data_IF_930397734340
#
_entry.id   IF_930397734340
#
_cell.length_a   1.000
_cell.length_b   1.000
_cell.length_c   1.000
_cell.angle_alpha   90.00
_cell.angle_beta   90.00
_cell.angle_gamma   90.00
#
_symmetry.space_group_name_H-M   'P 1'
#
loop_
_entity.id
_entity.type
_entity.pdbx_description
1 polymer ?
#
# COMPACT_ATOMS: atom_id res chain seq x y z
N UNK A 1 0.96 -44.92 -46.44
CA UNK A 1 -0.33 -45.27 -45.27
C UNK A 1 -0.32 -46.72 -45.22
N UNK A 2 -0.17 -47.42 -44.32
CA UNK A 2 -0.61 -48.81 -43.98
C UNK A 2 -1.14 -49.46 -42.94
N UNK A 3 -2.33 -50.21 -43.25
CA UNK A 3 -3.51 -50.86 -42.76
C UNK A 3 -4.59 -49.60 -42.49
N UNK A 4 -4.85 -48.55 -43.46
CA UNK A 4 -5.54 -46.98 -43.63
C UNK A 4 -5.09 -46.19 -42.16
N UNK A 5 -3.52 -46.42 -41.70
CA UNK A 5 -3.06 -45.05 -40.90
C UNK A 5 -2.07 -44.61 -41.67
N UNK A 6 -1.31 -43.10 -41.37
CA UNK A 6 -0.36 -42.26 -41.43
C UNK A 6 0.99 -42.88 -40.96
N UNK A 7 2.00 -43.07 -41.97
CA UNK A 7 2.80 -43.86 -41.22
C UNK A 7 4.07 -42.81 -41.11
N UNK A 8 3.88 -41.44 -41.41
CA UNK A 8 4.58 -40.20 -41.53
C UNK A 8 4.35 -39.09 -40.79
N UNK A 9 2.60 -38.99 -40.23
CA UNK A 9 2.44 -38.49 -38.92
C UNK A 9 2.78 -39.22 -37.53
N UNK A 10 3.08 -38.19 -36.60
CA UNK A 10 3.63 -38.89 -35.00
C UNK A 10 2.05 -39.30 -34.81
N UNK A 11 1.27 -38.87 -34.85
CA UNK A 11 -0.11 -39.28 -34.13
C UNK A 11 -0.56 -40.38 -35.14
N UNK A 12 0.16 -41.12 -36.11
CA UNK A 12 -0.36 -41.81 -36.70
C UNK A 12 -1.98 -41.82 -37.39
N UNK A 13 -2.33 -40.85 -37.80
CA UNK A 13 -4.04 -40.83 -37.66
C UNK A 13 -4.59 -41.53 -38.54
N UNK A 14 -5.70 -42.19 -39.06
CA UNK A 14 -6.60 -42.77 -39.96
C UNK A 14 -6.74 -41.94 -40.97
N UNK A 15 -6.63 -42.84 -42.38
CA UNK A 15 -6.79 -41.40 -43.91
C UNK A 15 -7.92 -41.03 -43.16
N UNK A 16 -9.05 -41.04 -42.84
CA UNK A 16 -10.23 -40.34 -43.25
C UNK A 16 -10.49 -38.88 -42.17
N UNK A 17 -9.11 -38.99 -40.80
CA UNK A 17 -8.36 -37.73 -40.28
C UNK A 17 -7.42 -37.35 -40.91
N UNK A 18 -7.09 -37.97 -41.99
CA UNK A 18 -5.69 -37.10 -42.72
C UNK A 18 -6.06 -36.36 -43.65
N UNK A 19 -6.50 -35.03 -43.64
CA UNK A 19 -6.82 -34.66 -44.65
C UNK A 19 -5.33 -33.43 -44.97
N UNK A 20 -5.16 -33.34 -46.33
CA UNK A 20 -4.07 -32.65 -46.77
C UNK A 20 -5.26 -30.95 -46.89
N UNK A 21 -4.67 -30.59 -46.24
CA UNK A 21 -5.01 -29.02 -46.62
C UNK A 21 -4.12 -28.34 -47.95
N UNK A 22 -5.19 -27.79 -48.80
CA UNK A 22 -4.97 -27.15 -50.49
C UNK A 22 -4.09 -26.01 -50.57
N UNK A 23 -3.43 -25.72 -49.11
CA UNK A 23 -2.76 -24.47 -48.59
C UNK A 23 -1.33 -24.72 -48.17
N UNK A 24 -0.51 -23.79 -49.24
CA UNK A 24 1.33 -24.09 -48.94
C UNK A 24 1.38 -23.06 -47.93
N UNK A 25 1.49 -23.26 -46.79
CA UNK A 25 1.89 -22.56 -45.95
C UNK A 25 3.52 -22.15 -46.15
N UNK A 26 3.60 -20.67 -46.41
CA UNK A 26 4.87 -19.71 -46.58
C UNK A 26 5.76 -19.30 -45.35
N UNK A 27 6.71 -19.48 -44.91
CA UNK A 27 7.26 -18.93 -43.73
C UNK A 27 8.10 -17.82 -44.92
N UNK A 28 7.43 -16.49 -44.35
CA UNK A 28 7.94 -15.18 -44.94
C UNK A 28 9.04 -14.89 -43.75
N UNK A 29 10.04 -14.69 -43.89
CA UNK A 29 11.32 -13.90 -43.10
C UNK A 29 10.92 -12.68 -43.60
N UNK A 30 10.91 -11.15 -43.16
CA UNK A 30 11.13 -9.85 -43.07
C UNK A 30 12.36 -9.35 -42.16
N UNK A 31 13.23 -9.15 -42.88
CA UNK A 31 14.42 -8.24 -42.22
C UNK A 31 14.34 -6.69 -41.94
N UNK A 32 14.02 -6.69 -41.06
CA UNK A 32 14.08 -4.73 -40.53
C UNK A 32 15.60 -4.26 -40.02
N UNK A 33 16.07 -3.48 -40.67
CA UNK A 33 17.29 -2.81 -40.58
C UNK A 33 17.06 -1.73 -39.52
N UNK A 34 17.26 -2.20 -37.71
CA UNK A 34 17.42 -1.22 -36.75
C UNK A 34 18.47 -0.10 -36.85
N UNK A 35 18.55 0.54 -36.57
CA UNK A 35 19.90 1.69 -36.07
C UNK A 35 19.94 1.46 -34.94
N UNK A 36 21.29 0.69 -34.69
CA UNK A 36 22.09 0.27 -33.43
C UNK A 36 22.44 1.67 -32.63
N UNK A 37 22.49 2.91 -33.34
CA UNK A 37 22.14 4.36 -32.15
C UNK A 37 20.98 4.33 -31.73
N UNK A 38 20.06 4.34 -32.58
CA UNK A 38 18.26 4.40 -31.70
C UNK A 38 18.10 3.71 -30.71
N UNK A 39 19.18 2.21 -30.67
CA UNK A 39 18.73 1.39 -29.50
C UNK A 39 19.29 1.44 -28.72
N UNK A 40 20.37 1.86 -28.65
CA UNK A 40 21.32 2.28 -27.35
C UNK A 40 21.07 3.26 -26.46
N UNK A 41 20.35 4.54 -27.58
CA UNK A 41 19.72 5.54 -26.82
C UNK A 41 18.79 5.58 -26.14
N UNK A 42 17.62 4.47 -26.09
CA UNK A 42 16.11 4.26 -25.79
C UNK A 42 16.62 3.65 -24.48
N UNK A 43 17.79 2.56 -24.68
CA UNK A 43 18.59 1.57 -23.54
C UNK A 43 19.00 2.34 -22.41
N UNK A 44 19.70 3.68 -22.85
CA UNK A 44 20.24 4.42 -21.97
C UNK A 44 19.45 5.20 -20.78
N UNK A 45 18.60 5.92 -21.85
CA UNK A 45 17.51 6.55 -21.00
C UNK A 45 16.76 5.86 -20.56
N UNK A 46 16.18 4.25 -20.95
CA UNK A 46 15.37 3.19 -20.08
C UNK A 46 16.29 2.75 -18.74
N UNK A 47 17.35 3.00 -18.90
CA UNK A 47 18.64 2.64 -17.39
C UNK A 47 18.83 3.90 -16.19
N UNK A 48 18.83 5.26 -17.01
CA UNK A 48 18.88 6.56 -16.75
C UNK A 48 17.43 6.62 -15.57
N UNK A 49 16.17 6.14 -16.35
CA UNK A 49 14.87 6.15 -15.70
C UNK A 49 14.77 5.17 -14.15
N UNK A 50 15.15 4.04 -14.72
CA UNK A 50 15.26 2.71 -13.80
C UNK A 50 15.92 3.25 -12.60
N UNK A 51 17.46 3.94 -12.92
CA UNK A 51 18.29 4.42 -11.59
C UNK A 51 17.35 5.29 -10.35
N UNK A 52 16.64 6.06 -11.62
CA UNK A 52 16.23 7.08 -10.43
C UNK A 52 14.78 6.52 -9.45
N UNK A 53 14.60 5.65 -10.70
CA UNK A 53 13.04 4.29 -9.59
C UNK A 53 14.14 4.06 -8.54
N UNK A 54 15.16 3.62 -8.60
CA UNK A 54 15.40 2.75 -7.73
C UNK A 54 16.38 3.27 -6.16
N UNK A 55 17.01 4.79 -6.59
CA UNK A 55 16.61 5.58 -5.70
C UNK A 55 15.59 5.79 -4.88
N UNK A 56 14.73 6.38 -5.64
CA UNK A 56 13.28 6.68 -4.87
C UNK A 56 12.95 5.40 -4.18
N UNK A 57 12.91 3.81 -4.84
CA UNK A 57 12.68 3.09 -3.33
C UNK A 57 13.41 2.64 -2.72
N UNK A 58 14.45 3.03 -2.90
CA UNK A 58 15.25 2.67 -1.58
C UNK A 58 15.34 4.18 -0.18
N UNK A 59 14.73 5.37 -0.75
CA UNK A 59 14.45 6.16 0.18
C UNK A 59 13.18 5.82 0.87
N UNK A 60 11.89 5.36 0.09
CA UNK A 60 10.49 5.07 0.75
C UNK A 60 10.91 3.83 1.95
N UNK A 61 12.03 2.87 1.29
CA UNK A 61 12.32 1.95 1.96
C UNK A 61 13.04 1.84 3.67
N UNK A 62 13.97 3.30 3.84
CA UNK A 62 14.13 3.76 4.35
C UNK A 62 13.07 4.25 5.00
N UNK A 63 12.57 5.39 4.62
CA UNK A 63 11.23 6.19 5.54
C UNK A 63 10.54 5.20 6.54
N UNK A 64 9.82 3.88 5.36
CA UNK A 64 9.37 2.70 5.82
C UNK A 64 9.41 2.24 7.12
N UNK A 65 10.88 2.04 7.62
CA UNK A 65 11.94 1.67 8.40
C UNK A 65 11.95 2.32 9.68
N UNK A 66 11.90 3.62 9.31
CA UNK A 66 11.89 4.80 10.39
C UNK A 66 10.52 4.61 11.15
N UNK A 67 9.83 4.98 10.16
CA UNK A 67 8.12 4.72 10.94
C UNK A 67 8.12 3.53 11.58
N UNK A 68 8.45 2.53 11.24
CA UNK A 68 8.41 0.99 11.63
C UNK A 68 9.31 1.07 13.29
N UNK A 69 10.14 1.91 13.28
CA UNK A 69 11.05 2.25 14.64
C UNK A 69 10.41 2.79 15.65
N UNK A 70 9.99 3.96 14.92
CA UNK A 70 9.08 4.90 15.68
C UNK A 70 7.86 4.54 16.29
N UNK A 71 7.32 3.54 15.61
CA UNK A 71 6.21 2.87 16.04
C UNK A 71 6.23 2.10 17.08
N UNK A 72 7.47 1.24 17.21
CA UNK A 72 8.08 0.29 18.23
C UNK A 72 8.43 1.21 19.22
N UNK A 73 9.02 2.20 19.19
CA UNK A 73 9.27 3.15 20.45
C UNK A 73 7.92 4.07 20.74
N UNK A 74 7.26 4.48 20.52
CA UNK A 74 6.01 5.19 21.06
C UNK A 74 5.20 3.97 21.55
N UNK A 75 4.90 2.57 21.14
CA UNK A 75 4.78 1.70 21.66
C UNK A 75 5.14 1.47 23.04
N UNK A 76 6.33 0.97 22.99
CA UNK A 76 7.63 0.58 24.34
C UNK A 76 7.22 1.82 25.59
N UNK A 77 6.98 3.26 25.02
CA UNK A 77 6.95 4.47 26.13
C UNK A 77 5.72 4.43 26.07
N UNK A 78 4.43 4.10 25.57
CA UNK A 78 3.41 4.09 25.80
C UNK A 78 2.71 3.32 26.91
N UNK A 79 3.35 1.71 26.69
CA UNK A 79 3.65 0.29 27.58
C UNK A 79 4.29 0.70 29.09
N UNK A 80 5.28 1.19 29.23
CA UNK A 80 6.05 1.85 30.21
C UNK A 80 5.19 2.31 31.10
N UNK A 81 4.52 3.80 30.46
CA UNK A 81 4.03 4.86 31.22
C UNK A 81 2.78 4.28 31.75
N UNK A 82 1.84 3.28 30.73
CA UNK A 82 0.92 2.44 31.43
C UNK A 82 1.37 1.91 32.90
N UNK A 83 2.41 0.97 32.60
CA UNK A 83 2.67 0.10 33.41
C UNK A 83 3.27 0.60 35.16
N UNK A 84 3.74 2.04 35.11
CA UNK A 84 4.39 2.81 36.20
C UNK A 84 3.30 3.56 36.90
N UNK A 85 2.05 3.89 35.82
CA UNK A 85 1.07 5.16 36.29
C UNK A 85 0.15 4.34 37.48
N UNK A 86 0.47 5.54 38.78
CA UNK A 86 -0.49 5.49 39.97
C UNK A 86 -2.25 5.09 39.58
N UNK A 87 -2.61 5.90 38.10
CA UNK A 87 -3.53 5.46 37.95
C UNK A 87 -3.98 5.22 36.38
N UNK A 88 -5.47 4.74 35.72
CA UNK A 88 -5.69 4.50 34.49
C UNK A 88 -4.94 5.77 33.55
N UNK A 89 -4.83 5.32 32.63
CA UNK A 89 -4.09 6.01 31.20
C UNK A 89 -4.44 6.97 31.08
N UNK A 90 -3.98 8.43 31.03
CA UNK A 90 -4.74 9.60 31.17
C UNK A 90 -6.06 9.97 29.93
N UNK A 91 -7.18 10.42 30.34
CA UNK A 91 -7.62 11.00 29.15
C UNK A 91 -7.09 11.89 28.03
N UNK A 92 -5.73 12.26 27.85
CA UNK A 92 -4.99 12.76 26.69
C UNK A 92 -3.96 11.51 25.91
N UNK A 93 -3.81 10.74 26.35
CA UNK A 93 -3.64 9.28 26.02
C UNK A 93 -4.06 8.60 25.26
N UNK A 94 -5.40 8.48 26.07
CA UNK A 94 -7.25 8.14 24.94
C UNK A 94 -7.10 8.77 23.67
N UNK A 95 -6.89 9.81 23.27
CA UNK A 95 -7.03 10.83 22.25
C UNK A 95 -5.88 10.28 21.09
N UNK A 96 -4.50 9.87 21.77
CA UNK A 96 -3.52 9.26 21.03
C UNK A 96 -3.40 8.26 20.35
N UNK A 97 -4.43 7.33 21.38
CA UNK A 97 -4.83 5.99 21.08
C UNK A 97 -5.58 5.50 20.08
N UNK A 98 -6.73 6.48 19.86
CA UNK A 98 -7.63 6.39 18.81
C UNK A 98 -6.76 7.11 17.54
N UNK A 99 -6.22 7.72 17.45
CA UNK A 99 -4.89 7.25 15.99
C UNK A 99 -4.19 6.55 16.24
N UNK A 100 -3.42 5.78 16.95
CA UNK A 100 -2.43 4.83 17.21
C UNK A 100 -2.65 3.59 16.67
N UNK A 101 -3.82 2.97 17.52
CA UNK A 101 -4.18 1.82 17.16
C UNK A 101 -4.59 1.77 15.77
N UNK A 102 -5.31 2.21 15.18
CA UNK A 102 -5.57 1.86 13.50
C UNK A 102 -4.38 1.88 12.53
N UNK A 103 -3.03 2.88 13.13
CA UNK A 103 -2.03 2.44 12.02
C UNK A 103 -1.01 1.02 12.62
N UNK A 104 -1.19 0.41 13.93
CA UNK A 104 -0.66 -0.37 14.42
C UNK A 104 -1.54 -1.81 13.47
N UNK A 105 -2.79 -1.92 13.42
CA UNK A 105 -3.30 -2.26 12.85
C UNK A 105 -3.36 -2.69 11.09
N UNK A 106 -3.26 -1.49 10.66
CA UNK A 106 -2.59 -1.56 9.45
C UNK A 106 -1.36 -2.06 9.27
N UNK A 107 -0.09 -1.47 9.92
CA UNK A 107 0.80 -2.40 10.10
C UNK A 107 0.78 -4.09 10.23
N UNK A 108 -0.05 -4.86 10.94
CA UNK A 108 -0.35 -6.25 11.40
C UNK A 108 0.38 -6.49 12.39
N UNK A 109 0.29 -5.24 13.44
CA UNK A 109 0.71 -5.60 15.03
C UNK A 109 -0.31 -5.60 16.13
N UNK A 110 -1.08 -7.07 15.68
CA UNK A 110 -2.06 -7.07 16.40
C UNK A 110 -2.12 -7.54 18.14
N UNK A 111 -0.60 -8.16 18.87
CA UNK A 111 -0.80 -8.36 19.38
C UNK A 111 0.05 -6.57 20.66
N UNK A 112 0.46 -5.62 19.90
CA UNK A 112 0.16 -4.58 20.39
C UNK A 112 -1.10 -3.81 20.47
N UNK A 113 -2.28 -4.05 19.60
CA UNK A 113 -3.48 -3.58 19.50
C UNK A 113 -4.24 -4.24 20.63
N UNK A 114 -4.23 -5.29 20.62
CA UNK A 114 -4.99 -5.80 21.69
C UNK A 114 -4.54 -5.23 23.34
N UNK A 115 -3.33 -5.03 23.37
CA UNK A 115 -2.55 -4.80 24.83
C UNK A 115 -3.18 -2.84 24.49
N UNK A 116 -3.21 -2.19 23.89
CA UNK A 116 -3.45 -0.67 23.52
C UNK A 116 -4.78 -0.59 23.51
N UNK A 117 -5.77 -1.77 23.02
CA UNK A 117 -7.23 -1.37 23.23
C UNK A 117 -7.88 -1.98 24.74
N UNK A 118 -7.17 -2.72 25.26
CA UNK A 118 -7.42 -3.40 27.11
C UNK A 118 -7.15 -1.17 27.96
N UNK A 119 -5.90 -1.14 27.41
CA UNK A 119 -5.58 -0.25 28.32
C UNK A 119 -6.40 1.30 28.14
N UNK A 120 -6.74 1.39 26.85
CA UNK A 120 -7.99 2.22 26.44
C UNK A 120 -9.74 1.94 27.05
N UNK A 121 -9.77 0.74 26.93
CA UNK A 121 -11.10 0.21 27.68
C UNK A 121 -10.96 0.45 29.39
N UNK A 122 -9.82 0.33 30.01
CA UNK A 122 -9.21 0.47 31.60
C UNK A 122 -9.34 2.03 31.94
N UNK A 123 -8.64 3.33 30.81
CA UNK A 123 -9.03 4.22 30.77
C UNK A 123 -9.82 5.34 30.76
N UNK A 124 -11.15 4.76 30.03
CA UNK A 124 -12.44 5.06 30.00
C UNK A 124 -13.23 4.54 30.89
N UNK A 125 -13.08 3.60 31.56
CA UNK A 125 -13.56 3.46 32.82
C UNK A 125 -13.96 3.93 33.94
N UNK A 126 -12.41 4.70 33.98
CA UNK A 126 -11.94 6.00 35.05
C UNK A 126 -12.98 6.92 34.82
N UNK A 127 -13.81 7.40 35.98
CA UNK A 127 -14.86 8.35 36.05
C UNK A 127 -13.95 9.53 35.62
N UNK A 128 -12.41 9.93 36.21
CA UNK A 128 -12.00 11.23 35.92
C UNK A 128 -11.83 11.28 34.55
N UNK A 129 -11.70 10.28 34.22
CA UNK A 129 -11.35 10.87 32.23
C UNK A 129 -12.64 10.81 31.57
N UNK A 130 -13.46 9.83 31.96
CA UNK A 130 -15.03 10.51 31.56
C UNK A 130 -15.18 12.14 31.45
N UNK A 131 -15.14 12.70 32.79
CA UNK A 131 -15.34 14.21 32.25
C UNK A 131 -14.47 14.74 31.48
N UNK A 132 -12.86 14.36 31.94
CA UNK A 132 -11.86 15.31 30.91
C UNK A 132 -12.03 15.10 29.16
N UNK A 133 -12.41 13.64 29.26
CA UNK A 133 -13.04 13.54 27.80
C UNK A 133 -13.76 14.34 27.62
N UNK A 134 -15.03 14.24 28.19
CA UNK A 134 -16.09 15.23 27.63
C UNK A 134 -15.68 16.59 27.62
N UNK A 135 -14.82 17.75 28.12
CA UNK A 135 -14.54 19.11 27.97
C UNK A 135 -13.61 18.60 26.52
N UNK A 136 -12.70 18.18 26.52
CA UNK A 136 -11.49 18.01 24.98
C UNK A 136 -12.26 17.63 23.61
N UNK A 137 -13.58 16.91 24.36
CA UNK A 137 -14.05 16.60 22.65
C UNK A 137 -15.20 17.82 22.35
N UNK A 138 -15.85 18.81 23.48
CA UNK A 138 -16.34 20.00 23.44
C UNK A 138 -15.73 20.80 23.04
N UNK A 139 -14.38 20.82 23.28
CA UNK A 139 -13.58 21.92 22.82
C UNK A 139 -12.81 21.79 21.63
N UNK A 140 -12.31 20.48 20.74
CA UNK A 140 -12.03 20.09 19.76
C UNK A 140 -13.19 20.45 18.50
N UNK A 141 -14.92 20.34 18.91
CA UNK A 141 -15.41 20.23 18.48
C UNK A 141 -16.00 21.61 18.19
N UNK A 142 -15.49 22.38 19.14
CA UNK A 142 -15.44 24.15 19.15
C UNK A 142 -14.71 24.74 18.28
N UNK A 143 -13.69 24.21 18.26
CA UNK A 143 -12.09 24.38 17.30
C UNK A 143 -12.50 23.60 15.50
N UNK A 144 -13.25 22.60 15.35
CA UNK A 144 -13.46 21.87 14.24
C UNK A 144 -14.78 22.94 13.66
N UNK A 145 -15.79 23.33 14.47
CA UNK A 145 -16.45 24.17 14.19
C UNK A 145 -16.10 25.72 13.61
N UNK A 146 -14.95 25.88 14.38
CA UNK A 146 -13.97 27.01 13.62
C UNK A 146 -13.64 27.22 12.57
N UNK A 147 -13.10 25.97 12.31
CA UNK A 147 -12.16 25.56 11.40
C UNK A 147 -13.28 25.46 10.06
N UNK A 148 -14.40 24.88 9.84
CA UNK A 148 -15.33 24.84 8.61
C UNK A 148 -15.65 25.98 8.62
N UNK A 149 -16.06 26.47 9.58
CA UNK A 149 -16.58 28.47 9.50
C UNK A 149 -15.87 29.53 8.56
N UNK A 150 -14.58 28.84 8.42
CA UNK A 150 -13.49 29.89 7.55
C UNK A 150 -13.06 29.08 6.41
N UNK A 151 -13.70 28.00 5.76
CA UNK A 151 -13.70 27.50 4.41
C UNK A 151 -14.47 27.86 3.35
N UNK A 152 -15.64 29.05 3.94
CA UNK A 152 -16.63 29.59 2.53
C UNK A 152 -16.28 30.62 2.03
N UNK A 153 -14.89 30.89 1.64
CA UNK A 153 -14.29 32.09 1.27
C UNK A 153 -12.91 31.77 0.72
N UNK A 154 -13.02 30.47 -0.30
CA UNK A 154 -11.85 30.35 -1.01
C UNK A 154 -11.92 29.77 -2.24
N UNK A 155 -12.96 29.13 -2.79
CA UNK A 155 -13.11 28.45 -4.09
C UNK A 155 -13.73 29.03 -5.14
N UNK A 156 -13.55 30.44 -5.89
CA UNK A 156 -14.40 31.01 -6.87
C UNK A 156 -12.92 31.39 -7.87
N UNK A 157 -12.47 30.71 -9.02
CA UNK A 157 -11.19 30.70 -9.81
C UNK A 157 -10.02 30.53 -9.61
N UNK A 158 -9.65 29.58 -10.70
CA UNK A 158 -9.53 29.68 -12.09
C UNK A 158 -9.65 28.22 -12.66
N UNK A 159 -10.22 27.70 -13.47
CA UNK A 159 -10.30 26.64 -14.73
C UNK A 159 -10.22 27.63 -15.78
N UNK A 160 -9.50 27.67 -16.64
CA UNK A 160 -9.20 27.81 -18.30
C UNK A 160 -8.78 28.73 -18.75
N UNK A 161 -8.20 27.92 -20.07
CA UNK A 161 -8.02 26.78 -20.66
C UNK A 161 -6.27 26.72 -21.05
#
# INVERSE_FOLDING_TARGET
MKDGYCTVCTGKCHHSKHVKENKKKVIRNSSMTIEFNNVKKEYEKAQEQSKRFSVLMDYLDQDLQEIKDQQSEAYMTIRHLSQISLKPDSAFTLQHLDFFIPKLREAGKQDWVRELEEMRRTAEAEEANKDALSYLKAGLAKLNLSLVGNEQMQTVQQIKP
#
